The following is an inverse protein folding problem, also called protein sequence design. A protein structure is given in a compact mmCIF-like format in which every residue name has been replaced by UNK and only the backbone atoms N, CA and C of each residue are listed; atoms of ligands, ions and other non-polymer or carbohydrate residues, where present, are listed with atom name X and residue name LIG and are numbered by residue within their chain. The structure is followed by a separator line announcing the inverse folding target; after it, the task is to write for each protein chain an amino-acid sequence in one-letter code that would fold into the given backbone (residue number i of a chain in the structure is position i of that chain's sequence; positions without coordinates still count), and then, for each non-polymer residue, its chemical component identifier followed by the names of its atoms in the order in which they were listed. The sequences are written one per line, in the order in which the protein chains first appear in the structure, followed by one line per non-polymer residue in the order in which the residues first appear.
data_IF_548889352752
#
_entry.id   IF_548889352752
#
_cell.length_a   1.000
_cell.length_b   1.000
_cell.length_c   1.000
_cell.angle_alpha   90.00
_cell.angle_beta   90.00
_cell.angle_gamma   90.00
#
_symmetry.space_group_name_H-M   'P 1'
#
loop_
_entity.id
_entity.type
_entity.pdbx_description
1 polymer ?
#
# COMPACT_ATOMS: atom_id res chain seq x y z
N UNK A 1 -29.54 -6.96 17.12
CA UNK A 1 -29.47 -8.44 17.38
C UNK A 1 -30.26 -8.92 17.90
N UNK A 2 -31.14 -9.50 17.63
CA UNK A 2 -32.41 -10.62 17.86
C UNK A 2 -31.84 -11.78 18.28
N UNK A 3 -32.58 -11.80 19.69
CA UNK A 3 -32.02 -13.10 20.18
C UNK A 3 -30.67 -14.12 20.49
N UNK A 4 -29.53 -12.71 19.78
CA UNK A 4 -28.26 -13.50 20.24
C UNK A 4 -28.06 -13.59 18.24
N UNK A 5 -29.13 -13.56 17.27
CA UNK A 5 -28.33 -13.57 16.11
C UNK A 5 -28.59 -12.12 15.16
N UNK A 6 -27.36 -11.49 14.58
CA UNK A 6 -27.24 -10.86 13.66
C UNK A 6 -28.71 -10.85 12.80
N UNK A 7 -29.39 -9.77 12.33
CA UNK A 7 -30.38 -9.18 11.70
C UNK A 7 -29.89 -9.13 10.60
N UNK A 8 -29.46 -7.22 10.84
CA UNK A 8 -28.72 -6.25 9.95
C UNK A 8 -27.59 -5.71 10.50
N UNK A 9 -26.26 -6.34 9.46
CA UNK A 9 -25.33 -4.98 9.93
C UNK A 9 -24.89 -3.99 8.88
N UNK A 10 -25.42 -4.00 7.82
CA UNK A 10 -25.42 -2.69 6.78
C UNK A 10 -25.28 -1.73 7.37
N UNK A 11 -24.36 -0.86 7.65
CA UNK A 11 -24.00 0.95 8.22
C UNK A 11 -25.09 2.08 8.06
N UNK A 12 -24.80 1.98 6.36
CA UNK A 12 -25.46 2.33 5.35
C UNK A 12 -27.04 2.54 5.25
N UNK A 13 -27.66 1.21 4.91
CA UNK A 13 -29.05 0.78 5.58
C UNK A 13 -29.59 1.60 6.72
N UNK A 14 -28.59 0.86 7.69
CA UNK A 14 -29.45 1.19 9.34
C UNK A 14 -29.34 3.19 9.39
N UNK A 15 -28.50 3.76 8.63
CA UNK A 15 -28.31 5.19 8.75
C UNK A 15 -29.47 5.73 8.42
N UNK A 16 -30.41 5.09 7.52
CA UNK A 16 -31.47 5.80 6.99
C UNK A 16 -32.61 5.50 7.93
N UNK A 17 -32.81 4.92 9.38
CA UNK A 17 -34.01 4.89 10.41
C UNK A 17 -33.28 5.08 11.58
N UNK A 18 -31.91 4.87 11.88
CA UNK A 18 -30.97 5.28 12.87
C UNK A 18 -30.27 6.23 12.66
N UNK A 19 -31.72 7.39 12.95
CA UNK A 19 -30.87 8.92 13.38
C UNK A 19 -30.46 9.54 14.57
N UNK A 20 -29.23 10.30 14.77
CA UNK A 20 -29.04 10.89 16.01
C UNK A 20 -29.78 12.01 16.37
N UNK A 21 -30.29 12.53 15.44
CA UNK A 21 -30.76 14.13 15.75
C UNK A 21 -32.36 13.71 16.44
N UNK A 22 -32.41 14.54 17.03
CA UNK A 22 -33.74 14.61 18.09
C UNK A 22 -35.04 15.13 16.90
N UNK A 23 -35.40 15.30 16.27
CA UNK A 23 -36.39 15.34 15.13
C UNK A 23 -37.53 14.48 15.51
N UNK A 24 -38.60 14.63 16.14
CA UNK A 24 -39.41 14.05 16.41
C UNK A 24 -40.28 12.96 15.33
N UNK A 25 -40.04 12.08 15.08
CA UNK A 25 -40.71 11.01 14.44
C UNK A 25 -42.16 11.53 14.40
N UNK A 26 -42.57 12.20 13.10
CA UNK A 26 -43.87 12.77 13.22
C UNK A 26 -44.14 11.73 11.71
N UNK A 27 -43.48 11.05 11.11
CA UNK A 27 -43.76 9.83 9.80
C UNK A 27 -43.62 8.68 10.30
N UNK A 28 -44.34 7.70 10.52
CA UNK A 28 -44.09 6.33 10.31
C UNK A 28 -43.10 5.61 9.65
N UNK A 29 -42.12 5.71 9.58
CA UNK A 29 -40.80 5.37 8.69
C UNK A 29 -41.45 4.02 8.64
N UNK A 30 -41.49 3.37 7.52
CA UNK A 30 -41.82 1.86 6.83
C UNK A 30 -40.41 1.88 6.38
N UNK A 31 -40.03 0.40 7.19
CA UNK A 31 -38.55 0.36 6.69
C UNK A 31 -38.22 0.50 5.02
N UNK A 32 -36.96 0.56 4.74
CA UNK A 32 -36.80 0.88 3.28
C UNK A 32 -36.80 -0.86 2.60
N UNK A 33 -37.71 -0.58 1.78
CA UNK A 33 -37.71 -2.15 0.85
C UNK A 33 -36.50 -2.83 0.63
N UNK A 34 -35.40 -2.08 0.62
CA UNK A 34 -34.01 -2.53 0.77
C UNK A 34 -33.93 -3.22 2.18
N UNK A 35 -34.39 -3.58 3.33
CA UNK A 35 -34.62 -4.67 4.28
C UNK A 35 -35.44 -5.96 3.67
N UNK A 36 -36.38 -5.56 3.05
CA UNK A 36 -36.80 -6.62 2.54
C UNK A 36 -36.62 -7.36 1.16
N UNK A 37 -36.10 -6.84 0.64
CA UNK A 37 -35.40 -6.80 -1.04
C UNK A 37 -34.69 -7.74 -1.18
N UNK A 38 -33.71 -8.62 -2.29
CA UNK A 38 -33.20 -9.61 -2.73
C UNK A 38 -31.61 -8.58 -2.45
N UNK A 39 -32.01 -7.72 -2.91
CA UNK A 39 -30.28 -6.63 -2.87
C UNK A 39 -30.35 -5.57 -1.57
N UNK A 40 -29.37 -5.57 -0.25
CA UNK A 40 -30.11 -4.81 0.45
C UNK A 40 -28.85 -3.35 0.31
N UNK A 41 -27.87 -3.47 0.06
CA UNK A 41 -26.51 -3.07 -0.11
C UNK A 41 -27.07 -2.06 -1.36
N UNK A 42 -27.63 -2.20 -2.13
CA UNK A 42 -28.14 -0.87 -3.37
C UNK A 42 -29.58 -0.42 -3.38
N UNK A 43 -29.55 1.06 -3.22
CA UNK A 43 -31.09 1.47 -3.19
C UNK A 43 -31.64 1.85 -4.86
N UNK A 44 -32.74 1.44 -4.70
CA UNK A 44 -33.57 1.69 -6.31
C UNK A 44 -33.70 3.65 -6.04
N UNK A 45 -33.63 3.61 -7.75
CA UNK A 45 -34.01 4.84 -7.93
C UNK A 45 -32.73 6.08 -8.23
N UNK A 46 -31.51 5.50 -7.99
CA UNK A 46 -30.13 6.22 -8.16
C UNK A 46 -30.09 6.16 -9.78
N UNK A 47 -29.64 7.89 -9.76
CA UNK A 47 -29.23 8.40 -11.01
C UNK A 47 -28.54 9.89 -11.12
N UNK A 48 -27.93 9.05 -11.81
CA UNK A 48 -26.43 9.76 -12.09
C UNK A 48 -26.41 10.71 -13.51
N UNK A 49 -26.23 12.26 -13.67
CA UNK A 49 -25.87 12.72 -14.65
C UNK A 49 -24.84 12.02 -15.96
N UNK A 50 -23.76 11.53 -15.75
CA UNK A 50 -23.12 10.66 -16.22
C UNK A 50 -22.81 9.43 -15.58
N UNK A 51 -22.68 8.43 -16.29
CA UNK A 51 -22.73 6.52 -15.54
C UNK A 51 -20.88 6.48 -15.80
N UNK A 52 -20.68 6.46 -14.48
CA UNK A 52 -18.98 6.14 -14.76
C UNK A 52 -18.74 5.05 -13.77
N UNK A 53 -17.54 4.45 -13.91
CA UNK A 53 -17.13 3.54 -13.35
C UNK A 53 -14.99 3.78 -13.06
N UNK A 54 -14.72 3.95 -11.71
CA UNK A 54 -13.57 3.92 -11.39
C UNK A 54 -13.05 2.62 -10.89
N UNK A 55 -12.14 2.00 -11.07
CA UNK A 55 -11.51 0.86 -10.71
C UNK A 55 -10.42 0.85 -10.66
N UNK A 56 -9.66 0.49 -9.38
CA UNK A 56 -8.48 0.36 -8.78
C UNK A 56 -7.90 -0.18 -8.26
N UNK A 57 -6.72 -0.82 -9.37
CA UNK A 57 -5.91 -1.72 -8.26
C UNK A 57 -4.87 -1.23 -7.71
N UNK A 58 -4.81 -1.69 -6.19
CA UNK A 58 -3.93 -1.38 -5.07
C UNK A 58 -2.82 -2.74 -4.99
N UNK A 59 -1.74 -2.75 -4.94
CA UNK A 59 -1.14 -3.85 -4.72
C UNK A 59 0.19 -3.49 -3.41
N UNK A 60 0.47 -4.48 -2.50
CA UNK A 60 1.28 -4.35 -1.47
C UNK A 60 2.16 -5.26 -1.61
N UNK A 61 3.08 -4.86 -1.79
CA UNK A 61 4.24 -6.20 -1.79
C UNK A 61 5.19 -6.50 -0.28
N UNK A 62 4.65 -7.14 -0.03
CA UNK A 62 5.64 -7.97 1.53
C UNK A 62 7.01 -8.64 1.66
N UNK A 63 7.82 -8.14 1.14
CA UNK A 63 9.40 -9.04 1.33
C UNK A 63 10.15 -8.90 2.41
N UNK A 64 10.69 -10.58 2.99
CA UNK A 64 11.64 -10.44 3.91
C UNK A 64 13.14 -11.39 3.27
N UNK A 65 14.34 -10.64 3.91
CA UNK A 65 15.69 -10.70 3.06
C UNK A 65 16.38 -11.04 4.43
N UNK A 66 17.16 -12.07 4.17
CA UNK A 66 17.78 -12.68 5.36
C UNK A 66 19.19 -12.06 5.14
N UNK A 67 20.16 -12.16 6.35
CA UNK A 67 21.29 -11.51 6.20
C UNK A 67 22.38 -11.69 5.25
N UNK A 68 21.92 -12.70 4.37
CA UNK A 68 22.85 -13.38 3.61
C UNK A 68 22.45 -12.85 1.62
N UNK A 69 21.37 -11.94 2.10
CA UNK A 69 20.55 -11.46 0.94
C UNK A 69 19.60 -12.70 0.16
N UNK A 70 19.39 -13.81 0.58
CA UNK A 70 18.29 -14.38 0.18
C UNK A 70 16.76 -14.17 0.41
N UNK A 71 16.02 -14.29 -0.18
CA UNK A 71 14.47 -13.31 0.56
C UNK A 71 14.07 -15.10 1.04
N UNK A 72 13.70 -14.73 1.79
CA UNK A 72 12.86 -16.01 2.73
C UNK A 72 11.35 -15.73 2.66
N UNK A 73 10.44 -14.56 2.57
CA UNK A 73 9.27 -14.46 1.95
C UNK A 73 9.02 -13.24 1.40
N UNK A 74 8.16 -13.86 0.30
CA UNK A 74 7.56 -12.98 -0.84
C UNK A 74 5.62 -13.27 -0.54
N UNK A 75 5.17 -12.12 -0.79
CA UNK A 75 3.93 -12.08 -1.14
C UNK A 75 3.37 -10.98 -1.62
N UNK A 76 2.09 -10.91 -2.29
CA UNK A 76 1.56 -9.94 -2.84
C UNK A 76 0.39 -10.13 -2.62
N UNK A 77 -0.31 -8.79 -1.87
CA UNK A 77 -1.82 -8.48 -1.80
C UNK A 77 -2.08 -7.63 -2.26
N UNK A 78 -3.49 -7.81 -2.91
CA UNK A 78 -3.99 -6.88 -3.92
C UNK A 78 -5.29 -6.95 -3.44
N UNK A 79 -5.81 -5.70 -3.33
CA UNK A 79 -7.49 -4.60 -2.81
C UNK A 79 -7.79 -3.80 -4.23
N UNK A 80 -8.61 -4.38 -5.10
CA UNK A 80 -9.61 -3.86 -6.05
C UNK A 80 -10.55 -3.02 -5.38
N UNK A 81 -9.81 -1.89 -5.41
CA UNK A 81 -11.01 -0.85 -4.92
C UNK A 81 -11.81 -0.06 -6.18
N UNK A 82 -12.97 -0.28 -5.92
CA UNK A 82 -14.30 0.34 -6.88
C UNK A 82 -15.04 1.54 -6.50
N UNK A 83 -15.39 2.72 -7.95
CA UNK A 83 -15.76 3.79 -7.45
C UNK A 83 -17.19 3.88 -8.20
N UNK A 84 -18.33 3.05 -7.84
CA UNK A 84 -19.63 3.36 -9.37
C UNK A 84 -20.60 4.78 -9.19
N UNK A 85 -21.07 4.79 -10.25
CA UNK A 85 -21.81 5.52 -10.69
C UNK A 85 -22.78 5.40 -11.48
N UNK A 86 -23.78 4.26 -11.11
CA UNK A 86 -24.43 3.82 -12.18
C UNK A 86 -26.07 3.90 -12.33
N UNK A 87 -26.70 4.19 -13.01
CA UNK A 87 -28.61 4.14 -13.41
C UNK A 87 -28.48 2.86 -13.24
N UNK A 88 -29.58 1.99 -12.28
CA UNK A 88 -29.60 0.58 -12.50
C UNK A 88 -30.83 0.37 -13.54
N UNK A 89 -30.38 -0.24 -14.22
CA UNK A 89 -30.88 -1.70 -14.80
C UNK A 89 -30.59 -2.83 -15.05
N UNK A 90 -31.94 -4.04 -14.16
CA UNK A 90 -31.49 -5.32 -13.86
C UNK A 90 -31.45 -6.14 -14.97
N UNK A 91 -30.08 -6.37 -15.39
CA UNK A 91 -29.86 -7.51 -16.69
C UNK A 91 -29.74 -8.60 -16.13
N UNK A 92 -31.07 -9.76 -16.25
CA UNK A 92 -31.01 -10.87 -15.54
C UNK A 92 -29.91 -11.07 -17.08
N UNK A 93 -28.81 -12.05 -16.24
CA UNK A 93 -27.78 -12.89 -17.05
C UNK A 93 -27.39 -14.18 -16.39
N UNK A 94 -27.72 -15.57 -16.38
CA UNK A 94 -26.97 -16.60 -17.38
C UNK A 94 -25.44 -16.83 -16.83
N UNK A 95 -25.14 -17.88 -16.44
CA UNK A 95 -23.79 -18.14 -16.40
C UNK A 95 -22.67 -19.11 -16.85
N UNK A 96 -21.31 -18.95 -17.43
CA UNK A 96 -20.79 -20.46 -17.85
C UNK A 96 -19.13 -19.88 -17.59
N UNK A 97 -18.71 -18.60 -17.24
CA UNK A 97 -17.23 -18.48 -17.58
C UNK A 97 -16.59 -17.93 -17.11
N UNK A 98 -15.49 -17.96 -15.87
CA UNK A 98 -15.21 -17.52 -14.95
C UNK A 98 -15.37 -16.35 -14.46
N UNK A 99 -16.52 -15.72 -14.91
CA UNK A 99 -17.04 -14.30 -14.92
C UNK A 99 -17.51 -13.54 -13.48
N UNK A 100 -17.39 -12.58 -13.26
CA UNK A 100 -17.76 -11.97 -11.37
C UNK A 100 -19.05 -11.11 -11.90
N UNK A 101 -19.77 -11.29 -12.13
CA UNK A 101 -21.25 -10.54 -12.12
C UNK A 101 -21.80 -10.19 -10.72
N UNK A 102 -22.32 -9.27 -10.58
CA UNK A 102 -22.82 -8.13 -9.35
C UNK A 102 -23.76 -7.41 -9.90
N UNK A 103 -24.12 -7.11 -8.41
CA UNK A 103 -25.00 -5.29 -8.46
C UNK A 103 -23.81 -4.67 -7.34
N UNK A 104 -22.88 -3.53 -8.24
CA UNK A 104 -22.22 -2.89 -7.13
C UNK A 104 -22.73 -2.01 -6.21
N UNK A 105 -22.22 -1.78 -5.08
CA UNK A 105 -22.67 -0.52 -4.05
C UNK A 105 -22.72 0.46 -4.91
N UNK A 106 -23.20 1.51 -4.28
CA UNK A 106 -23.23 2.71 -4.79
C UNK A 106 -21.91 3.62 -4.15
N UNK A 107 -21.31 4.38 -4.50
CA UNK A 107 -20.31 5.14 -4.39
C UNK A 107 -18.64 4.43 -4.27
N UNK A 108 -17.86 4.25 -3.41
CA UNK A 108 -16.74 4.02 -3.21
C UNK A 108 -16.90 2.31 -2.22
N UNK A 109 -16.44 1.38 -2.83
CA UNK A 109 -16.06 0.32 -1.99
C UNK A 109 -15.11 -0.64 -2.37
N UNK A 110 -14.36 -1.64 -1.24
CA UNK A 110 -13.41 -2.74 -1.89
C UNK A 110 -14.39 -3.83 -2.63
N UNK A 111 -14.20 -4.07 -3.41
CA UNK A 111 -14.84 -5.27 -4.44
C UNK A 111 -14.25 -6.49 -4.39
N UNK A 112 -12.85 -6.76 -3.96
CA UNK A 112 -12.29 -8.42 -3.64
C UNK A 112 -11.02 -7.63 -2.75
N UNK A 113 -10.45 -8.71 -2.21
CA UNK A 113 -9.08 -8.89 -2.35
C UNK A 113 -8.58 -10.14 -2.55
N UNK A 114 -6.91 -9.52 -2.81
CA UNK A 114 -6.45 -10.87 -3.97
C UNK A 114 -5.21 -11.45 -3.26
N UNK A 115 -4.21 -12.52 -2.95
CA UNK A 115 -3.32 -12.99 -2.32
C UNK A 115 -2.50 -13.69 -3.50
N UNK A 116 -1.39 -12.91 -3.88
CA UNK A 116 -0.28 -14.10 -4.77
C UNK A 116 0.55 -14.63 -3.97
N UNK A 117 0.86 -15.73 -4.35
CA UNK A 117 2.04 -16.28 -3.53
C UNK A 117 3.19 -16.48 -4.96
N UNK A 118 3.39 -15.71 -5.43
CA UNK A 118 4.42 -15.32 -6.09
C UNK A 118 5.79 -14.84 -5.83
N UNK A 119 6.90 -15.75 -5.37
CA UNK A 119 7.97 -14.58 -5.59
C UNK A 119 8.17 -13.83 -6.30
N UNK A 120 8.15 -12.71 -5.98
CA UNK A 120 8.40 -11.20 -6.95
C UNK A 120 10.01 -10.84 -6.69
N UNK A 121 10.81 -10.44 -7.36
CA UNK A 121 11.95 -9.40 -7.12
C UNK A 121 11.94 -8.31 -6.43
N UNK A 122 12.14 -7.51 -5.07
CA UNK A 122 12.07 -6.26 -4.79
C UNK A 122 12.29 -5.35 -5.76
N UNK A 123 11.09 -4.72 -5.35
CA UNK A 123 11.17 -3.39 -6.34
C UNK A 123 11.77 -2.12 -6.51
N UNK A 124 12.68 -2.24 -5.26
CA UNK A 124 13.62 -1.49 -4.23
C UNK A 124 14.19 -2.57 -3.63
N UNK A 125 15.51 -2.62 -4.16
CA UNK A 125 16.64 -3.54 -3.50
C UNK A 125 17.57 -2.63 -2.74
N UNK A 126 18.21 -2.96 -1.13
CA UNK A 126 19.20 -2.00 -1.00
C UNK A 126 19.89 -3.04 0.16
N UNK A 127 21.41 -2.79 -0.27
CA UNK A 127 22.43 -3.12 0.45
C UNK A 127 23.19 -1.94 1.13
N UNK A 128 23.11 -2.71 2.32
CA UNK A 128 24.12 -1.74 3.77
C UNK A 128 25.04 -2.63 3.49
N UNK A 129 26.46 -1.84 3.60
CA UNK A 129 27.72 -2.52 4.54
C UNK A 129 28.21 -1.70 5.80
N UNK A 130 28.39 -1.97 6.30
CA UNK A 130 29.04 -1.18 7.94
C UNK A 130 30.76 -1.38 7.91
N UNK A 131 31.33 -0.70 8.13
CA UNK A 131 32.29 -0.50 8.22
C UNK A 131 33.22 0.10 9.30
N UNK A 132 33.95 -0.62 10.18
CA UNK A 132 34.53 -0.45 11.53
C UNK A 132 35.62 0.75 11.30
N UNK A 133 35.57 2.09 11.27
CA UNK A 133 36.85 2.67 10.90
C UNK A 133 37.97 3.19 12.30
N UNK A 134 36.81 2.77 13.36
CA UNK A 134 37.80 2.61 14.73
C UNK A 134 36.90 2.28 16.24
N UNK A 135 37.18 2.30 17.35
CA UNK A 135 36.64 1.80 18.24
C UNK A 135 35.29 2.56 18.92
N UNK A 136 35.61 4.02 17.72
CA UNK A 136 34.68 4.79 18.40
C UNK A 136 33.71 5.78 17.50
N UNK A 137 34.38 4.80 16.04
CA UNK A 137 33.43 5.29 14.57
C UNK A 137 33.45 3.83 13.75
N UNK A 138 31.81 4.04 13.41
CA UNK A 138 31.54 3.32 12.40
C UNK A 138 30.73 4.20 10.73
N UNK A 139 31.31 3.34 9.92
CA UNK A 139 30.62 3.91 8.64
C UNK A 139 29.79 3.00 7.85
N UNK A 140 29.08 3.81 7.08
CA UNK A 140 27.84 3.01 6.91
C UNK A 140 27.58 3.24 5.30
N UNK A 141 27.97 2.32 4.23
CA UNK A 141 27.28 2.75 3.05
C UNK A 141 26.04 1.76 2.88
N UNK A 142 25.27 2.85 2.22
CA UNK A 142 23.90 2.16 2.28
C UNK A 142 24.11 2.22 0.24
N UNK A 143 23.42 1.10 -0.24
CA UNK A 143 22.93 1.27 -1.74
C UNK A 143 21.29 0.76 -2.10
N UNK A 144 21.11 1.79 -3.11
CA UNK A 144 19.38 1.48 -2.67
C UNK A 144 19.46 1.61 -4.70
N UNK A 145 18.90 0.06 -5.12
CA UNK A 145 18.80 0.01 -6.67
C UNK A 145 17.09 0.07 -6.27
N UNK A 146 16.56 0.66 -7.85
CA UNK A 146 15.28 0.43 -7.87
C UNK A 146 15.10 -0.85 -9.25
N UNK A 147 14.83 -1.93 -8.92
CA UNK A 147 14.85 -3.20 -10.09
C UNK A 147 13.25 -3.07 -11.19
N UNK A 148 12.35 -2.26 -10.92
CA UNK A 148 11.43 -2.05 -11.96
C UNK A 148 12.00 -1.22 -13.34
N UNK A 149 11.07 -1.69 -14.29
CA UNK A 149 11.34 -1.12 -15.11
C UNK A 149 11.27 0.79 -15.51
N UNK A 150 12.56 1.21 -15.84
CA UNK A 150 11.90 2.46 -16.66
C UNK A 150 11.10 2.91 -17.10
N UNK A 151 10.92 1.90 -18.48
CA UNK A 151 9.92 2.06 -19.38
C UNK A 151 9.46 1.00 -19.67
N UNK A 152 8.12 1.34 -20.01
CA UNK A 152 7.41 0.10 -20.45
C UNK A 152 6.42 0.33 -21.65
N UNK A 153 6.45 -0.82 -22.79
CA UNK A 153 5.86 -0.77 -23.82
C UNK A 153 4.32 -1.33 -23.49
N UNK A 154 3.14 -0.85 -23.83
CA UNK A 154 2.12 -1.36 -23.79
C UNK A 154 1.85 -1.49 -25.20
N UNK A 155 1.16 -2.39 -25.85
CA UNK A 155 0.66 -2.77 -27.10
C UNK A 155 -0.75 -2.85 -26.76
N UNK A 156 -1.24 -1.52 -27.25
CA UNK A 156 -2.71 -1.75 -27.32
C UNK A 156 -3.29 -2.43 -28.87
N UNK A 157 -4.45 -2.93 -29.04
CA UNK A 157 -5.12 -2.99 -30.52
C UNK A 157 -4.42 -1.80 -31.54
N UNK A 158 -4.78 -0.65 -30.81
CA UNK A 158 -4.48 0.35 -31.86
C UNK A 158 -3.36 1.61 -31.57
N UNK A 159 -3.07 1.25 -31.11
CA UNK A 159 -1.72 2.35 -30.22
C UNK A 159 -1.08 1.26 -29.61
N UNK A 160 0.18 2.02 -29.55
CA UNK A 160 2.09 1.84 -28.30
C UNK A 160 2.06 3.07 -27.55
N UNK A 161 1.66 2.66 -26.27
CA UNK A 161 1.92 3.54 -25.24
C UNK A 161 3.30 3.47 -24.74
N UNK A 162 4.03 4.05 -23.81
CA UNK A 162 5.09 4.29 -23.60
C UNK A 162 4.52 4.88 -22.07
N UNK A 163 4.91 3.91 -20.65
CA UNK A 163 5.02 4.04 -19.57
C UNK A 163 6.15 4.50 -18.95
N UNK A 164 6.20 5.37 -18.00
CA UNK A 164 7.67 5.26 -16.99
C UNK A 164 7.25 5.27 -16.08
N UNK A 165 7.99 4.45 -15.33
CA UNK A 165 7.96 4.07 -14.33
C UNK A 165 8.78 4.60 -12.76
N UNK A 166 7.92 5.47 -12.19
CA UNK A 166 9.07 6.21 -11.05
C UNK A 166 8.64 5.81 -9.39
N UNK A 167 9.13 5.06 -8.43
CA UNK A 167 8.93 5.53 -7.38
C UNK A 167 8.60 6.25 -6.70
N UNK A 168 7.85 6.94 -6.15
CA UNK A 168 7.50 8.52 -5.36
C UNK A 168 8.13 8.29 -4.16
N UNK A 169 8.46 9.17 -3.00
CA UNK A 169 7.88 9.20 -1.64
C UNK A 169 9.16 7.88 -1.09
N UNK A 170 10.03 7.14 -1.70
CA UNK A 170 10.28 6.55 -1.07
C UNK A 170 11.59 6.39 0.26
N UNK A 171 10.95 6.02 1.14
CA UNK A 171 11.74 6.03 2.85
C UNK A 171 12.65 4.48 2.85
N UNK A 172 13.74 4.84 3.35
CA UNK A 172 14.39 3.67 3.46
C UNK A 172 15.01 4.25 5.26
N UNK A 173 14.94 3.44 5.89
CA UNK A 173 15.53 3.68 7.20
C UNK A 173 16.34 2.41 7.65
N UNK A 174 17.30 2.97 7.68
CA UNK A 174 18.63 2.50 8.44
C UNK A 174 19.14 2.36 10.14
N UNK A 175 19.13 1.13 10.52
CA UNK A 175 19.35 1.22 11.89
C UNK A 175 20.60 1.80 12.19
N UNK A 176 20.82 2.37 13.23
CA UNK A 176 22.37 2.51 13.96
C UNK A 176 22.44 2.15 14.56
N UNK A 177 23.37 2.17 15.56
CA UNK A 177 23.81 2.07 17.39
C UNK A 177 22.51 3.18 18.28
N UNK A 178 22.53 2.33 18.67
CA UNK A 178 21.94 3.46 20.23
C UNK A 178 22.71 4.20 20.58
N UNK A 179 23.69 4.54 20.61
CA UNK A 179 24.48 5.38 21.57
C UNK A 179 25.66 6.07 20.25
N UNK A 180 24.96 5.90 19.15
CA UNK A 180 25.34 6.76 18.22
C UNK A 180 24.98 8.51 17.95
N UNK A 181 25.78 8.99 17.88
CA UNK A 181 25.85 10.71 17.70
C UNK A 181 26.41 11.09 16.52
N UNK A 182 26.29 12.31 15.99
CA UNK A 182 26.98 13.52 14.87
C UNK A 182 27.12 12.93 13.96
N UNK A 183 26.34 12.20 13.48
CA UNK A 183 26.45 11.93 11.78
C UNK A 183 26.72 13.10 11.04
N UNK A 184 27.88 12.14 9.73
CA UNK A 184 28.37 13.06 8.82
C UNK A 184 27.30 12.35 7.59
N UNK A 185 26.55 13.34 7.04
CA UNK A 185 25.73 12.05 5.80
C UNK A 185 26.19 12.64 4.51
N UNK A 186 26.23 11.97 3.34
CA UNK A 186 26.57 12.18 2.14
C UNK A 186 25.49 11.49 1.55
N UNK A 187 24.86 11.53 0.37
CA UNK A 187 23.54 11.23 -0.48
C UNK A 187 23.90 11.70 -1.54
N UNK A 188 23.88 10.77 -2.82
CA UNK A 188 23.69 10.92 -4.54
C UNK A 188 22.46 11.34 -4.75
N UNK A 189 21.81 10.94 -3.88
CA UNK A 189 20.62 11.33 -4.24
C UNK A 189 18.72 11.39 -2.94
N UNK A 190 18.55 12.25 -2.87
CA UNK A 190 17.97 12.97 -1.74
C UNK A 190 18.30 13.26 -0.11
N UNK A 191 17.76 13.23 0.82
CA UNK A 191 18.35 13.35 2.12
C UNK A 191 18.09 12.34 3.13
N UNK A 192 19.20 12.94 4.03
CA UNK A 192 18.91 11.79 5.28
C UNK A 192 18.83 12.69 6.84
N UNK A 193 17.58 12.48 7.61
CA UNK A 193 17.57 12.73 8.68
C UNK A 193 17.91 11.29 9.39
N UNK A 194 18.52 12.27 10.51
CA UNK A 194 18.59 11.40 11.97
C UNK A 194 17.04 11.38 12.97
N UNK A 195 17.37 10.06 13.10
CA UNK A 195 15.71 9.78 13.77
C UNK A 195 16.22 9.44 15.30
N UNK A 196 16.49 9.69 16.14
CA UNK A 196 17.60 9.20 17.13
C UNK A 196 15.71 8.45 18.40
N UNK A 197 14.97 8.92 18.21
CA UNK A 197 13.83 8.15 18.94
C UNK A 197 13.74 6.98 18.26
N UNK A 198 14.02 6.47 16.97
CA UNK A 198 13.77 4.99 16.52
C UNK A 198 15.14 4.59 16.11
N UNK A 199 16.56 5.08 16.57
CA UNK A 199 17.63 4.47 16.75
C UNK A 199 17.57 4.36 15.19
N UNK A 200 17.71 5.33 14.43
CA UNK A 200 17.55 5.21 12.40
C UNK A 200 18.28 6.58 12.37
N UNK A 201 18.89 6.60 10.59
CA UNK A 201 18.55 7.33 9.62
C UNK A 201 17.57 7.14 8.77
N UNK A 202 17.05 8.01 8.25
CA UNK A 202 15.66 7.88 7.57
C UNK A 202 16.46 8.96 6.12
N UNK A 203 16.84 7.76 4.96
CA UNK A 203 16.45 8.13 3.51
C UNK A 203 15.71 8.10 3.13
N UNK A 204 14.98 9.92 2.50
CA UNK A 204 13.97 9.91 1.93
C UNK A 204 14.38 10.25 0.53
N UNK A 205 13.77 9.81 -0.82
CA UNK A 205 14.21 9.99 -2.10
C UNK A 205 12.15 10.18 -2.78
N UNK A 206 12.61 11.85 -3.14
CA UNK A 206 11.31 11.97 -3.60
C UNK A 206 10.84 11.74 -4.72
N UNK A 207 11.67 11.00 -5.67
CA UNK A 207 11.41 10.56 -7.15
C UNK A 207 12.75 9.83 -7.07
N UNK A 208 12.15 8.69 -7.47
CA UNK A 208 13.48 7.38 -7.83
C UNK A 208 13.22 6.41 -9.12
N UNK A 209 13.55 6.91 -10.24
CA UNK A 209 13.44 6.11 -11.51
C UNK A 209 13.39 4.55 -11.68
N UNK A 210 12.88 3.80 -12.23
CA UNK A 210 13.48 2.49 -12.88
C UNK A 210 14.67 2.67 -13.36
N UNK A 211 14.90 1.57 -12.73
CA UNK A 211 16.48 1.27 -12.91
C UNK A 211 17.91 1.62 -12.72
N UNK A 212 17.59 2.52 -11.72
CA UNK A 212 18.98 3.53 -10.96
C UNK A 212 19.34 2.97 -9.89
N UNK A 213 20.58 3.17 -9.95
CA UNK A 213 21.15 2.89 -8.36
C UNK A 213 21.41 4.08 -7.64
N UNK A 214 21.29 4.45 -5.85
CA UNK A 214 21.77 5.62 -5.35
C UNK A 214 22.36 5.22 -4.46
N UNK A 215 23.32 5.70 -3.39
CA UNK A 215 24.11 5.20 -2.92
C UNK A 215 24.40 6.52 -1.41
N UNK A 216 24.22 6.53 0.01
CA UNK A 216 24.36 7.10 0.40
C UNK A 216 25.56 6.72 1.24
N UNK A 217 26.29 7.46 1.94
CA UNK A 217 27.46 7.04 2.89
C UNK A 217 27.10 7.95 3.94
N UNK A 218 27.04 7.34 5.37
CA UNK A 218 27.15 7.45 6.81
C UNK A 218 28.04 7.50 7.62
N UNK A 219 29.16 8.75 8.03
CA UNK A 219 29.48 8.20 9.29
C UNK A 219 29.60 9.10 10.42
N UNK A 220 28.98 7.90 11.35
CA UNK A 220 28.91 7.52 12.91
C UNK A 220 29.92 7.92 13.97
N UNK A 221 29.73 8.74 14.61
CA UNK A 221 30.49 8.47 16.12
C UNK A 221 29.86 7.47 17.57
N UNK A 222 30.27 6.50 17.62
CA UNK A 222 29.67 5.62 18.65
C UNK A 222 30.30 5.87 20.19
N UNK A 223 29.52 5.10 21.25
CA UNK A 223 30.89 5.33 22.45
C UNK A 223 30.94 3.84 22.98
N UNK A 224 30.33 2.48 22.52
CA UNK A 224 30.75 1.59 22.65
C UNK A 224 31.03 0.82 21.88
N UNK A 225 31.77 -0.54 22.12
CA UNK A 225 32.81 -1.10 21.55
C UNK A 225 32.27 -2.55 21.28
N UNK A 226 30.76 -2.92 21.44
CA UNK A 226 30.34 -4.11 21.83
C UNK A 226 29.95 -4.93 20.76
N UNK A 227 28.89 -4.13 20.09
CA UNK A 227 27.69 -4.72 18.53
C UNK A 227 28.44 -4.93 17.25
N UNK A 228 28.75 -6.35 16.94
CA UNK A 228 28.38 -7.02 15.94
C UNK A 228 27.28 -6.69 14.47
N UNK A 229 27.35 -5.27 13.66
CA UNK A 229 26.70 -5.26 13.46
C UNK A 229 26.87 -5.34 11.50
N UNK A 230 28.24 -6.50 11.55
CA UNK A 230 28.41 -7.11 10.14
C UNK A 230 27.42 -7.31 9.14
N UNK A 231 26.47 -7.32 9.76
CA UNK A 231 24.92 -8.06 8.91
C UNK A 231 24.21 -7.67 9.39
N UNK A 232 23.51 -6.14 9.24
CA UNK A 232 22.50 -5.20 9.38
C UNK A 232 21.53 -5.98 8.17
N UNK A 233 20.35 -6.96 8.49
CA UNK A 233 19.34 -7.67 7.62
C UNK A 233 19.06 -6.82 6.83
N UNK A 234 18.44 -6.78 5.13
CA UNK A 234 18.51 -5.59 4.59
C UNK A 234 16.87 -5.45 5.29
N UNK A 235 16.95 -3.93 5.36
CA UNK A 235 15.66 -3.18 5.75
C UNK A 235 14.60 -3.32 4.47
N UNK A 236 13.32 -3.66 6.02
CA UNK A 236 12.50 -3.42 4.92
C UNK A 236 12.15 -1.66 4.64
N UNK A 237 11.71 -2.09 3.32
CA UNK A 237 11.71 -1.22 2.56
C UNK A 237 9.92 -0.87 2.66
N UNK A 238 10.49 0.50 3.54
CA UNK A 238 8.39 0.28 3.79
C UNK A 238 8.35 1.44 2.60
N UNK A 239 7.58 0.68 1.04
CA UNK A 239 7.41 1.50 -0.25
C UNK A 239 6.01 1.75 0.65
N UNK A 240 5.22 2.78 1.19
CA UNK A 240 4.08 3.20 0.93
C UNK A 240 3.76 3.76 -0.31
N UNK A 241 2.96 3.65 -1.21
CA UNK A 241 2.23 3.88 -2.34
C UNK A 241 0.80 3.80 -2.42
#
# INVERSE_FOLDING_TARGET
MDFGYPQYTEAKILSKFIKTDAYRMEVTQRPPMAVTNAVSWRSEGINYKKNEVFLDVVESVNILVNSNGQIIRSDVVGVLKMRTYLRCVRLARFENDQTISFIPPDGSFDLMTYKLSTQVKPLTWVEAQVEKHSRSCVEIMVKARSQFKERRWLSTDESIIVLYSTATNVEIMVPVPVDASSPNVRTSMGFIAYAPENDALLWKIRSFPGGKVSSANSKLIKFSCGTNYSKIPTLGVYVEG
#
